data_IF_915728054491
#
_entry.id   IF_915728054491
#
_cell.length_a   1.000
_cell.length_b   1.000
_cell.length_c   1.000
_cell.angle_alpha   90.00
_cell.angle_beta   90.00
_cell.angle_gamma   90.00
#
_symmetry.space_group_name_H-M   'P 1'
#
loop_
_entity.id
_entity.type
_entity.pdbx_description
1 polymer ?
#
# COMPACT_ATOMS: atom_id res chain seq x y z
N UNK A 1 7.09 1.20 -16.13
CA UNK A 1 7.46 -0.18 -14.48
C UNK A 1 5.92 -0.14 -14.59
N UNK A 2 5.78 -1.28 -14.28
CA UNK A 2 4.52 -1.97 -13.97
C UNK A 2 3.44 -1.86 -12.70
N UNK A 3 4.22 -1.14 -11.83
CA UNK A 3 3.93 -0.88 -10.34
C UNK A 3 3.34 0.84 -10.56
N UNK A 4 4.04 1.61 -11.49
CA UNK A 4 3.96 2.76 -11.29
C UNK A 4 2.34 3.12 -11.64
N UNK A 5 1.80 4.60 -10.78
CA UNK A 5 0.61 5.01 -11.08
C UNK A 5 -0.08 5.27 -10.03
N UNK A 6 -1.49 5.34 -9.45
CA UNK A 6 -2.27 5.64 -9.11
C UNK A 6 -3.14 4.13 -8.79
N UNK A 7 -2.97 3.75 -7.57
CA UNK A 7 -3.61 2.42 -6.99
C UNK A 7 -4.86 2.80 -6.04
N UNK A 8 -6.43 2.23 -6.25
CA UNK A 8 -7.08 2.23 -5.13
C UNK A 8 -6.92 0.65 -4.41
N UNK A 9 -6.33 0.46 -3.13
CA UNK A 9 -6.34 -0.54 -2.43
C UNK A 9 -7.80 -0.47 -1.43
N UNK A 10 -8.02 -1.95 -1.49
CA UNK A 10 -8.87 -2.53 -0.45
C UNK A 10 -8.38 -3.06 0.80
N UNK A 11 -8.44 -2.87 2.00
CA UNK A 11 -7.80 -3.71 2.67
C UNK A 11 -8.38 -4.32 3.72
N UNK A 12 -8.84 -5.59 3.92
CA UNK A 12 -9.79 -6.23 4.52
C UNK A 12 -9.28 -6.69 5.92
N UNK A 13 -10.05 -5.45 6.93
CA UNK A 13 -9.29 -5.72 8.34
C UNK A 13 -10.54 -5.98 9.64
N UNK A 14 -10.11 -6.23 10.61
CA UNK A 14 -11.67 -6.98 11.70
C UNK A 14 -12.75 -5.92 11.79
N UNK A 15 -12.22 -4.77 11.30
CA UNK A 15 -13.31 -3.75 11.74
C UNK A 15 -14.06 -3.20 10.20
N UNK A 16 -13.64 -3.89 9.11
CA UNK A 16 -14.05 -4.04 7.69
C UNK A 16 -13.39 -3.63 6.80
N UNK A 17 -13.98 -3.09 5.97
CA UNK A 17 -12.66 -2.75 4.29
C UNK A 17 -12.60 -1.52 4.40
N UNK A 18 -11.17 -1.12 4.16
CA UNK A 18 -11.20 0.38 4.42
C UNK A 18 -10.45 -0.14 3.39
N UNK A 19 -10.85 1.07 2.44
CA UNK A 19 -10.31 1.98 1.07
C UNK A 19 -8.90 2.99 1.46
N UNK A 20 -8.26 2.99 0.43
CA UNK A 20 -7.08 3.56 0.68
C UNK A 20 -6.57 4.12 -0.89
N UNK A 21 -5.69 5.24 -0.94
CA UNK A 21 -5.19 5.54 -2.40
C UNK A 21 -3.78 5.53 -2.11
N UNK A 22 -3.35 4.68 -3.18
CA UNK A 22 -1.43 4.42 -3.18
C UNK A 22 -1.00 5.55 -4.77
N UNK A 23 0.33 6.29 -4.90
CA UNK A 23 0.60 6.81 -5.56
C UNK A 23 2.13 6.50 -5.87
N UNK A 24 2.46 5.20 -7.01
CA UNK A 24 3.98 4.56 -6.87
C UNK A 24 4.48 6.02 -7.85
N UNK A 25 5.68 5.89 -7.54
CA UNK A 25 6.56 6.71 -8.84
C UNK A 25 8.09 5.92 -8.91
N UNK A 26 8.64 5.79 -9.47
CA UNK A 26 10.02 5.17 -9.90
C UNK A 26 10.67 5.63 -10.90
N UNK A 27 10.82 7.55 -10.60
CA UNK A 27 11.62 7.87 -11.18
C UNK A 27 13.40 8.10 -10.83
N UNK A 28 14.18 8.23 -11.82
CA UNK A 28 15.55 8.04 -11.32
C UNK A 28 15.89 6.88 -10.48
N UNK A 29 15.10 5.69 -11.61
CA UNK A 29 15.21 4.48 -10.86
C UNK A 29 15.31 4.52 -8.72
N UNK A 30 14.79 5.29 -8.42
CA UNK A 30 14.24 5.42 -6.76
C UNK A 30 12.67 5.12 -6.81
N UNK A 31 12.38 4.35 -5.74
CA UNK A 31 10.93 3.90 -5.94
C UNK A 31 10.59 4.99 -4.49
N UNK A 32 9.61 5.54 -4.96
CA UNK A 32 8.53 6.81 -3.97
C UNK A 32 7.15 6.04 -3.83
N UNK A 33 6.44 6.33 -2.71
CA UNK A 33 4.68 6.16 -2.98
C UNK A 33 4.21 7.15 -1.78
N UNK A 34 3.17 7.22 -2.00
CA UNK A 34 2.38 8.10 -0.98
C UNK A 34 1.27 7.23 -1.01
N UNK A 35 0.50 7.22 0.34
CA UNK A 35 -0.88 6.11 0.89
C UNK A 35 -1.87 7.96 1.22
N UNK A 36 -3.26 7.52 1.01
CA UNK A 36 -3.94 8.47 1.83
C UNK A 36 -4.81 7.41 1.87
N UNK A 37 -5.53 7.50 2.93
CA UNK A 37 -6.65 6.83 3.40
C UNK A 37 -8.21 7.96 3.52
N UNK A 38 -9.36 7.40 2.68
CA UNK A 38 -10.38 7.91 2.86
C UNK A 38 -10.20 9.39 2.45
N UNK A 39 -10.37 10.68 3.28
CA UNK A 39 -10.52 11.69 2.88
C UNK A 39 -9.20 12.22 3.04
N UNK A 40 -7.94 11.67 3.85
CA UNK A 40 -6.93 12.22 4.26
C UNK A 40 -6.06 12.50 3.40
N UNK A 41 -5.19 13.34 4.04
CA UNK A 41 -4.22 13.67 3.20
C UNK A 41 -2.69 12.80 2.92
N UNK A 42 -2.57 12.88 1.52
CA UNK A 42 -1.62 11.64 1.26
C UNK A 42 -0.22 12.20 1.86
N UNK A 43 0.20 11.25 2.49
CA UNK A 43 1.62 10.97 3.41
C UNK A 43 2.23 9.99 2.64
N UNK A 44 3.67 10.55 2.46
CA UNK A 44 4.93 9.32 2.16
C UNK A 44 4.70 8.23 2.96
N UNK A 45 4.93 6.50 2.12
CA UNK A 45 4.97 5.75 2.92
C UNK A 45 6.70 5.36 3.02
N UNK A 46 7.18 4.50 3.65
CA UNK A 46 8.84 4.14 4.00
C UNK A 46 8.96 2.45 2.77
N UNK A 47 10.21 2.61 2.95
CA UNK A 47 10.87 1.46 2.54
C UNK A 47 10.21 0.99 1.23
N UNK A 48 9.91 1.74 0.48
CA UNK A 48 9.04 1.55 -0.87
C UNK A 48 10.09 0.49 -2.02
N UNK A 49 10.16 -0.58 -2.10
CA UNK A 49 10.72 -1.80 -2.66
C UNK A 49 10.14 -2.23 -4.44
N UNK A 50 10.56 -1.72 -5.53
CA UNK A 50 9.52 -2.17 -6.65
C UNK A 50 10.81 -3.42 -7.34
N UNK A 51 10.27 -4.74 -7.01
CA UNK A 51 10.85 -5.76 -7.98
C UNK A 51 10.41 -6.61 -9.08
N UNK A 52 10.78 -6.06 -10.44
CA UNK A 52 9.83 -6.67 -11.03
C UNK A 52 8.04 -6.38 -10.95
N UNK A 53 6.99 -7.29 -10.74
CA UNK A 53 5.66 -7.41 -10.62
C UNK A 53 5.96 -7.16 -9.09
N UNK A 54 6.72 -7.38 -8.02
CA UNK A 54 6.18 -7.21 -6.57
C UNK A 54 6.38 -5.90 -6.03
N UNK A 55 5.96 -5.47 -5.49
CA UNK A 55 6.00 -4.20 -4.50
C UNK A 55 5.76 -4.35 -3.31
N UNK A 56 6.36 -4.09 -2.44
CA UNK A 56 6.58 -3.66 -0.89
C UNK A 56 6.63 -2.25 -0.40
N UNK A 57 6.19 -1.56 1.11
CA UNK A 57 5.96 -0.65 1.27
C UNK A 57 5.78 -0.85 2.75
N UNK A 58 6.30 0.34 3.47
CA UNK A 58 5.86 0.49 4.95
C UNK A 58 5.35 1.58 5.16
N UNK A 59 3.85 1.88 5.91
CA UNK A 59 3.19 2.87 6.02
C UNK A 59 2.98 2.51 7.84
N UNK A 60 3.35 4.07 8.18
CA UNK A 60 3.13 4.44 9.66
C UNK A 60 1.80 5.23 9.89
N UNK A 61 1.32 4.82 10.64
CA UNK A 61 -0.16 5.33 11.39
C UNK A 61 0.09 5.52 12.62
N UNK A 62 -0.46 6.92 13.53
CA UNK A 62 -0.49 7.12 14.74
C UNK A 62 -2.15 7.17 15.01
N UNK A 63 -2.76 6.87 14.53
CA UNK A 63 -4.32 6.73 15.37
C UNK A 63 -5.15 5.68 14.88
N UNK A 64 -5.79 5.00 15.59
CA UNK A 64 -6.13 5.01 16.88
C UNK A 64 -4.82 5.18 17.75
N UNK A 65 -3.56 3.84 17.31
CA UNK A 65 -2.74 3.92 18.17
C UNK A 65 -1.21 3.88 16.64
N UNK A 66 -0.28 4.05 17.69
CA UNK A 66 0.85 3.92 16.37
C UNK A 66 1.41 2.48 15.51
N UNK A 67 0.96 1.88 14.37
CA UNK A 67 1.26 1.09 14.06
C UNK A 67 2.10 1.39 12.80
N UNK A 68 2.55 0.48 12.46
CA UNK A 68 3.06 0.42 11.37
C UNK A 68 2.65 -1.24 10.40
N UNK A 69 2.69 -0.57 8.93
CA UNK A 69 1.61 -1.47 8.39
C UNK A 69 2.90 -1.63 7.68
N UNK A 70 3.16 -3.14 7.09
CA UNK A 70 4.28 -3.60 6.17
C UNK A 70 3.27 -4.94 5.21
N UNK A 71 2.96 -3.62 3.61
CA UNK A 71 2.59 -4.28 2.65
C UNK A 71 3.66 -4.78 1.81
N UNK A 72 2.85 -6.12 0.96
CA UNK A 72 3.80 -6.55 0.39
C UNK A 72 2.55 -7.21 -1.16
N UNK A 73 3.06 -6.71 -2.36
CA UNK A 73 2.10 -7.26 -3.05
C UNK A 73 2.59 -7.67 -4.53
N UNK A 74 1.87 -7.77 -5.74
CA UNK A 74 2.12 -8.48 -6.88
C UNK A 74 1.27 -7.63 -7.56
N UNK A 75 1.92 -7.17 -9.05
CA UNK A 75 0.81 -6.10 -9.78
C UNK A 75 0.79 -7.70 -10.62
N UNK A 76 -0.45 -7.67 -11.60
CA UNK A 76 -0.76 -8.34 -12.27
C UNK A 76 -1.85 -7.74 -13.43
N UNK A 77 -1.09 -6.66 -14.75
CA UNK A 77 -1.57 -5.91 -15.18
C UNK A 77 -2.43 -4.46 -14.41
N UNK A 78 -3.93 -4.75 -14.06
CA UNK A 78 -3.94 -3.25 -13.83
C UNK A 78 -4.72 -3.88 -12.08
N UNK A 79 -4.53 -4.90 -11.93
CA UNK A 79 -4.46 -5.45 -10.41
C UNK A 79 -3.40 -5.49 -9.87
N UNK A 80 -3.55 -5.75 -8.35
CA UNK A 80 -2.50 -5.64 -7.32
C UNK A 80 -2.86 -6.50 -6.21
N UNK A 81 -2.30 -7.54 -5.56
CA UNK A 81 -2.60 -8.15 -4.30
C UNK A 81 -1.88 -8.91 -3.91
N UNK A 82 -2.39 -8.72 -2.39
CA UNK A 82 -1.05 -8.93 -1.36
C UNK A 82 -1.68 -8.89 -0.07
N UNK A 83 -0.49 -9.03 0.70
CA UNK A 83 -1.18 -8.88 2.45
C UNK A 83 -0.35 -7.73 2.88
N UNK A 84 -0.84 -7.87 4.11
CA UNK A 84 -0.63 -6.57 5.10
C UNK A 84 -0.14 -6.75 6.49
N UNK A 85 0.42 -6.52 6.74
CA UNK A 85 0.83 -7.05 8.33
C UNK A 85 0.23 -5.52 9.27
N UNK A 86 -0.51 -6.09 10.31
CA UNK A 86 -1.32 -4.97 11.21
C UNK A 86 -0.67 -5.19 12.47
N UNK A 87 0.68 -5.29 12.77
CA UNK A 87 1.29 -5.62 13.82
C UNK A 87 0.80 -6.88 14.72
N UNK A 88 0.42 -6.36 16.19
CA UNK A 88 0.27 -7.62 16.74
C UNK A 88 -1.44 -7.75 16.24
N UNK A 89 -1.60 -7.18 15.35
CA UNK A 89 -3.51 -7.65 14.74
C UNK A 89 -3.15 -8.41 13.79
N UNK A 90 -2.09 -9.30 13.43
CA UNK A 90 -1.90 -10.41 12.28
C UNK A 90 -1.61 -9.49 10.94
N UNK A 91 -1.69 -10.37 10.15
CA UNK A 91 -1.71 -10.25 8.86
C UNK A 91 -3.07 -10.20 7.85
N UNK A 92 -3.42 -9.57 7.13
CA UNK A 92 -4.55 -8.98 6.36
C UNK A 92 -4.14 -9.00 5.12
N UNK A 93 -5.24 -9.78 3.93
CA UNK A 93 -4.55 -9.53 2.98
C UNK A 93 -5.70 -8.13 2.11
N UNK A 94 -5.08 -7.76 1.10
CA UNK A 94 -5.59 -6.63 0.48
C UNK A 94 -5.43 -6.68 -0.95
N UNK A 95 -5.99 -5.82 -1.71
CA UNK A 95 -5.96 -5.98 -3.06
C UNK A 95 -6.40 -4.55 -3.64
N UNK A 96 -6.14 -4.35 -5.10
CA UNK A 96 -5.91 -3.18 -5.60
C UNK A 96 -6.55 -3.31 -6.72
N UNK A 97 -6.78 -2.49 -7.28
CA UNK A 97 -6.76 -1.54 -8.84
C UNK A 97 -6.44 -0.53 -9.17
N UNK A 98 -5.70 -0.27 -10.56
CA UNK A 98 -5.25 1.02 -11.18
C UNK A 98 -6.41 1.56 -10.99
N UNK A 99 -6.35 2.90 -10.77
CA UNK A 99 -7.58 4.41 -10.79
C UNK A 99 -7.29 4.89 -11.95
#
# INVERSE_FOLDING_TARGET
MAADGTWKLTINTPMGSQESTLVISTAGGTATATQSAGTSDPRPVEDVTVNGDKVSWKASITKPMALTLEFNGTVSGDNMDGTVKLGMFGTQAFSGVRA
#
